data_IF_125680158667
#
_entry.id   IF_125680158667
#
_cell.length_a   1.000
_cell.length_b   1.000
_cell.length_c   1.000
_cell.angle_alpha   90.00
_cell.angle_beta   90.00
_cell.angle_gamma   90.00
#
_symmetry.space_group_name_H-M   'P 1'
#
loop_
_entity.id
_entity.type
_entity.pdbx_description
1 polymer ?
#
# COMPACT_ATOMS: atom_id res chain seq x y z
N UNK A 1 24.62 -11.28 -11.15
CA UNK A 1 24.47 -10.95 -9.66
C UNK A 1 23.49 -9.67 -9.02
N UNK A 2 24.36 -8.66 -9.22
CA UNK A 2 23.42 -7.82 -8.64
C UNK A 2 21.92 -7.72 -9.20
N UNK A 3 21.70 -7.46 -10.37
CA UNK A 3 20.29 -7.31 -10.71
C UNK A 3 19.76 -8.45 -10.61
N UNK A 4 20.26 -9.70 -9.95
CA UNK A 4 19.57 -10.90 -9.51
C UNK A 4 19.25 -10.43 -8.00
N UNK A 5 19.89 -9.85 -7.36
CA UNK A 5 19.75 -9.62 -5.72
C UNK A 5 18.32 -9.26 -6.07
N UNK A 6 18.41 -7.52 -6.45
CA UNK A 6 17.56 -6.57 -6.24
C UNK A 6 16.11 -7.27 -7.23
N UNK A 7 16.20 -8.35 -7.81
CA UNK A 7 15.03 -9.20 -8.34
C UNK A 7 14.72 -9.75 -7.15
N UNK A 8 15.28 -10.60 -6.49
CA UNK A 8 14.62 -11.65 -5.48
C UNK A 8 14.25 -10.39 -4.35
N UNK A 9 14.60 -9.51 -4.07
CA UNK A 9 14.43 -8.92 -2.84
C UNK A 9 12.33 -7.77 -3.29
N UNK A 10 12.92 -7.43 -4.38
CA UNK A 10 11.54 -7.04 -5.52
C UNK A 10 10.35 -7.74 -5.36
N UNK A 11 10.80 -9.19 -5.56
CA UNK A 11 9.97 -10.23 -5.20
C UNK A 11 9.93 -10.74 -4.06
N UNK A 12 10.69 -10.50 -3.34
CA UNK A 12 9.80 -11.00 -1.63
C UNK A 12 9.07 -10.07 -1.32
N UNK A 13 9.31 -8.24 -1.50
CA UNK A 13 8.22 -7.39 -0.81
C UNK A 13 7.16 -7.68 -1.58
N UNK A 14 7.02 -7.83 -2.97
CA UNK A 14 5.76 -7.86 -4.12
C UNK A 14 4.98 -9.18 -3.22
N UNK A 15 5.93 -10.56 -3.18
CA UNK A 15 5.23 -11.14 -2.32
C UNK A 15 4.08 -11.14 -1.01
N UNK A 16 5.23 -10.51 -0.30
CA UNK A 16 4.84 -10.14 0.67
C UNK A 16 3.45 -9.15 0.70
N UNK A 17 3.27 -8.58 -0.07
CA UNK A 17 2.51 -7.35 0.18
C UNK A 17 0.88 -8.18 -0.46
N UNK A 18 1.42 -9.04 -1.67
CA UNK A 18 0.38 -9.75 -2.53
C UNK A 18 -0.32 -10.84 -1.15
N UNK A 19 0.22 -11.30 -0.54
CA UNK A 19 -0.04 -12.14 0.31
C UNK A 19 -1.00 -11.67 1.11
N UNK A 20 -0.15 -10.21 2.20
CA UNK A 20 -1.27 -8.95 2.88
C UNK A 20 -2.58 -8.86 2.30
N UNK A 21 -2.55 -8.44 0.60
CA UNK A 21 -3.25 -8.03 0.15
C UNK A 21 -4.69 -9.10 -0.59
N UNK A 22 -4.03 -10.62 -0.36
CA UNK A 22 -4.83 -11.23 -0.77
C UNK A 22 -5.58 -11.39 1.11
N UNK A 23 -4.93 -11.79 1.86
CA UNK A 23 -5.36 -12.08 3.22
C UNK A 23 -6.93 -11.10 3.36
N UNK A 24 -6.34 -9.37 3.18
CA UNK A 24 -7.19 -8.58 3.34
C UNK A 24 -8.55 -8.56 2.61
N UNK A 25 -8.40 -9.23 1.10
CA UNK A 25 -9.80 -9.48 0.19
C UNK A 25 -10.35 -10.76 0.68
N UNK A 26 -9.93 -11.89 1.11
CA UNK A 26 -10.76 -13.45 1.43
C UNK A 26 -11.57 -12.92 2.62
N UNK A 27 -11.55 -12.07 3.49
CA UNK A 27 -12.05 -11.78 4.75
C UNK A 27 -13.75 -11.12 3.90
N UNK A 28 -14.37 -11.49 3.12
CA UNK A 28 -15.66 -11.54 2.48
C UNK A 28 -17.09 -11.72 2.71
N UNK A 29 -17.75 -11.43 3.65
CA UNK A 29 -19.10 -12.03 3.79
C UNK A 29 -20.37 -11.68 2.92
N UNK A 30 -21.17 -11.51 2.84
CA UNK A 30 -22.87 -11.39 1.95
C UNK A 30 -22.95 -10.78 2.53
N UNK A 31 -22.48 -8.90 1.73
CA UNK A 31 -23.14 -8.50 1.92
C UNK A 31 -21.97 -6.70 2.66
N UNK A 32 -21.06 -7.78 3.21
CA UNK A 32 -20.13 -6.50 2.93
C UNK A 32 -18.29 -7.39 2.29
N UNK A 33 -18.27 -6.77 1.21
CA UNK A 33 -17.36 -7.08 0.43
C UNK A 33 -15.77 -6.93 0.82
N UNK A 34 -15.81 -5.84 1.85
CA UNK A 34 -14.40 -5.53 2.34
C UNK A 34 -14.58 -5.51 4.02
N UNK A 35 -14.93 -6.34 4.64
CA UNK A 35 -15.01 -6.85 5.57
C UNK A 35 -14.76 -5.54 6.83
N UNK A 36 -15.57 -4.54 6.39
CA UNK A 36 -15.72 -2.96 6.79
C UNK A 36 -15.87 -2.86 8.47
N UNK A 37 -15.72 -2.99 9.37
CA UNK A 37 -15.55 -2.67 10.43
C UNK A 37 -17.23 -1.97 10.85
N UNK A 38 -18.78 -2.05 11.47
CA UNK A 38 -19.74 -1.16 11.27
C UNK A 38 -19.57 -0.73 12.37
N UNK A 39 -20.11 0.51 12.50
CA UNK A 39 -20.40 1.74 13.74
C UNK A 39 -18.76 2.10 14.66
N UNK A 40 -18.02 1.86 13.89
CA UNK A 40 -16.63 2.04 14.59
C UNK A 40 -16.48 3.54 15.39
N UNK A 41 -15.66 3.55 16.58
CA UNK A 41 -15.79 4.87 17.19
C UNK A 41 -15.40 5.99 16.47
N UNK A 42 -15.93 7.12 17.06
CA UNK A 42 -15.16 8.64 16.93
C UNK A 42 -13.74 8.85 16.44
N UNK A 43 -12.63 8.06 17.78
CA UNK A 43 -11.51 8.21 17.59
C UNK A 43 -10.57 6.98 16.41
N UNK A 44 -11.11 5.90 16.42
CA UNK A 44 -10.75 5.06 15.16
C UNK A 44 -10.86 5.64 14.40
N UNK A 45 -12.07 6.30 13.74
CA UNK A 45 -11.77 7.00 12.52
C UNK A 45 -10.91 8.18 12.27
N UNK A 46 -10.30 9.21 13.08
CA UNK A 46 -9.28 9.82 13.11
C UNK A 46 -8.43 9.52 13.26
N UNK A 47 -7.70 7.96 13.78
CA UNK A 47 -6.84 7.45 13.70
C UNK A 47 -6.58 7.38 12.36
N UNK A 48 -7.76 6.40 11.47
CA UNK A 48 -7.53 6.06 9.70
C UNK A 48 -7.25 7.41 9.13
N UNK A 49 -7.97 8.44 9.10
CA UNK A 49 -7.51 9.10 8.43
C UNK A 49 -6.07 10.18 8.29
N UNK A 50 -5.77 9.52 9.84
CA UNK A 50 -4.29 9.88 10.15
C UNK A 50 -3.51 9.05 9.54
N UNK A 51 -3.83 8.04 9.66
CA UNK A 51 -3.09 7.01 8.95
C UNK A 51 -2.84 6.50 7.70
N UNK A 52 -4.04 6.88 6.99
CA UNK A 52 -3.80 7.37 5.39
C UNK A 52 -2.92 8.53 4.87
N UNK A 53 -2.91 9.45 5.85
CA UNK A 53 -1.92 10.84 5.88
C UNK A 53 -0.21 10.13 6.22
N UNK A 54 -0.21 9.52 7.10
CA UNK A 54 1.15 9.06 7.77
C UNK A 54 1.60 8.15 6.20
N UNK A 55 0.71 7.29 5.78
CA UNK A 55 1.09 6.12 5.20
C UNK A 55 1.67 6.70 3.54
N UNK A 56 0.23 7.95 3.21
CA UNK A 56 0.74 8.76 1.96
C UNK A 56 2.16 9.58 1.96
N UNK A 57 2.28 9.97 3.03
CA UNK A 57 3.37 10.68 3.09
C UNK A 57 4.81 9.85 3.33
N UNK A 58 4.84 8.56 3.73
CA UNK A 58 6.01 7.74 3.86
C UNK A 58 5.88 6.98 2.19
N UNK A 59 5.06 6.67 2.00
CA UNK A 59 5.27 5.95 0.38
C UNK A 59 6.27 7.25 -0.32
N UNK A 60 8.07 6.78 -0.74
CA UNK A 60 8.61 7.36 -1.27
C UNK A 60 9.18 6.49 -2.58
N UNK A 61 8.57 5.41 -2.83
CA UNK A 61 8.60 4.71 -3.65
C UNK A 61 8.53 4.98 -4.95
N UNK A 62 6.91 5.39 -5.21
CA UNK A 62 6.19 5.60 -6.41
C UNK A 62 6.96 6.92 -6.76
N UNK A 63 7.29 8.19 -6.02
CA UNK A 63 8.32 9.42 -6.58
C UNK A 63 9.65 9.46 -7.20
N UNK A 64 10.46 7.79 -6.45
CA UNK A 64 11.93 7.84 -6.70
C UNK A 64 11.98 7.23 -8.26
N UNK A 65 10.34 6.35 -8.27
CA UNK A 65 10.76 5.38 -9.18
C UNK A 65 10.56 6.37 -10.28
N UNK A 66 9.71 7.16 -10.67
CA UNK A 66 9.27 7.71 -11.76
C UNK A 66 10.38 9.28 -12.39
N UNK A 67 10.74 9.58 -10.94
CA UNK A 67 12.40 10.42 -10.87
C UNK A 67 13.09 9.65 -11.88
N UNK A 68 13.69 9.09 -11.45
CA UNK A 68 14.72 7.58 -12.01
C UNK A 68 14.39 7.05 -13.66
N UNK A 69 13.04 6.91 -13.43
CA UNK A 69 12.76 6.98 -15.20
C UNK A 69 13.10 8.19 -15.66
N UNK A 70 12.42 9.41 -15.62
CA UNK A 70 12.49 10.77 -15.94
C UNK A 70 14.38 10.93 -16.23
N UNK A 71 15.15 11.13 -15.46
CA UNK A 71 16.53 11.03 -15.96
C UNK A 71 16.99 9.51 -16.54
N UNK A 72 16.53 8.18 -16.62
CA UNK A 72 16.59 7.69 -18.15
C UNK A 72 16.82 8.21 -19.06
N UNK A 73 15.37 8.83 -19.26
CA UNK A 73 14.80 9.32 -20.85
C UNK A 73 15.19 10.41 -21.11
N UNK A 74 15.78 11.06 -20.15
CA UNK A 74 16.33 12.89 -20.13
C UNK A 74 17.87 12.01 -21.05
N UNK A 75 18.52 11.12 -20.70
CA UNK A 75 19.64 10.17 -21.35
C UNK A 75 19.92 10.04 -22.56
N UNK A 76 18.17 9.23 -22.57
CA UNK A 76 18.35 8.83 -23.55
C UNK A 76 17.91 9.61 -24.97
N UNK A 77 17.21 10.39 -25.09
CA UNK A 77 17.12 11.82 -25.60
C UNK A 77 18.58 12.55 -26.32
N UNK A 78 19.85 12.68 -24.60
CA UNK A 78 20.47 12.74 -24.88
C UNK A 78 21.34 12.21 -25.95
N UNK A 79 21.11 11.14 -26.80
CA UNK A 79 21.91 10.52 -27.70
C UNK A 79 22.93 9.71 -26.80
N UNK A 80 23.43 9.48 -25.82
CA UNK A 80 24.15 9.21 -24.99
C UNK A 80 24.15 7.31 -25.29
N UNK A 81 25.38 6.85 -25.18
CA UNK A 81 25.73 5.49 -25.36
C UNK A 81 25.08 4.56 -25.25
N UNK A 82 25.01 3.53 -25.84
CA UNK A 82 24.44 2.12 -25.91
C UNK A 82 23.96 1.08 -24.49
N UNK A 83 23.97 2.03 -23.03
CA UNK A 83 23.51 0.84 -22.19
C UNK A 83 21.76 0.09 -22.56
N UNK A 84 21.65 -1.28 -21.48
CA UNK A 84 20.80 -1.66 -21.93
C UNK A 84 19.20 -0.96 -20.81
N UNK A 85 18.96 0.48 -21.76
CA UNK A 85 18.01 1.24 -21.23
C UNK A 85 16.56 0.55 -20.63
N UNK A 86 16.21 -0.58 -21.05
CA UNK A 86 15.34 -1.47 -21.13
C UNK A 86 15.49 -2.22 -19.79
N UNK A 87 16.29 -2.49 -19.19
CA UNK A 87 16.96 -2.99 -17.82
C UNK A 87 16.18 -2.28 -16.51
N UNK A 88 17.06 -1.07 -16.98
CA UNK A 88 16.92 0.15 -15.78
C UNK A 88 14.83 0.31 -15.65
N UNK A 89 14.70 0.55 -16.87
CA UNK A 89 13.17 1.35 -16.82
C UNK A 89 11.82 -0.15 -16.31
N UNK A 90 12.37 -1.27 -16.77
CA UNK A 90 11.78 -2.20 -16.04
C UNK A 90 12.06 -2.30 -14.70
N UNK A 91 13.46 -2.08 -14.01
CA UNK A 91 13.58 -2.06 -12.54
C UNK A 91 12.93 -1.13 -12.12
N UNK A 92 12.68 0.10 -12.68
CA UNK A 92 11.91 1.21 -12.28
C UNK A 92 10.73 1.02 -12.32
N UNK A 93 9.70 0.63 -13.59
CA UNK A 93 8.60 0.25 -13.34
C UNK A 93 7.99 -0.82 -12.19
N UNK A 94 8.82 -1.88 -12.12
CA UNK A 94 8.84 -2.93 -11.15
C UNK A 94 8.60 -2.28 -9.66
N UNK A 95 9.45 -1.25 -9.21
CA UNK A 95 9.65 -0.01 -8.10
C UNK A 95 8.24 0.43 -8.01
N UNK A 96 7.84 1.24 -9.42
CA UNK A 96 6.44 1.87 -9.09
C UNK A 96 4.92 1.07 -9.05
N UNK A 97 5.52 -0.08 -9.02
CA UNK A 97 4.49 -1.24 -9.07
C UNK A 97 4.28 -1.96 -7.71
N UNK A 98 5.31 -1.69 -6.96
CA UNK A 98 5.37 -2.19 -5.41
C UNK A 98 4.95 -0.85 -4.74
N UNK A 99 5.34 -0.29 -4.77
CA UNK A 99 4.48 1.30 -4.55
C UNK A 99 3.26 1.43 -4.32
N UNK A 100 2.76 0.99 -6.07
CA UNK A 100 1.61 1.13 -6.06
C UNK A 100 0.31 0.09 -4.83
N UNK A 101 0.90 -1.22 -5.02
CA UNK A 101 0.74 -2.20 -4.07
C UNK A 101 1.35 -2.06 -2.71
N UNK A 102 1.25 -1.60 -2.38
CA UNK A 102 1.50 -0.74 -0.74
C UNK A 102 0.62 -0.03 -0.77
N UNK A 103 0.16 1.59 -1.34
CA UNK A 103 -0.77 1.86 -1.23
C UNK A 103 -1.76 1.46 -1.37
N UNK A 104 -2.46 0.29 -2.29
CA UNK A 104 -3.44 -0.40 -2.03
C UNK A 104 -3.49 -1.32 -0.55
N UNK A 105 -2.29 -1.90 -0.25
CA UNK A 105 -2.41 -2.64 0.98
C UNK A 105 -3.00 -1.72 2.12
N UNK A 106 -2.33 -0.65 2.08
CA UNK A 106 -2.21 0.70 3.43
C UNK A 106 -3.64 0.83 3.46
N UNK A 107 -4.12 1.15 2.31
CA UNK A 107 -5.93 1.43 2.30
C UNK A 107 -6.56 0.64 2.73
N UNK A 108 -6.50 -1.12 2.36
CA UNK A 108 -7.48 -1.80 2.46
C UNK A 108 -7.10 -1.92 4.28
N UNK A 109 -5.64 -2.16 4.65
CA UNK A 109 -5.67 -2.71 6.28
C UNK A 109 -5.97 -1.59 7.15
N UNK A 110 -5.89 -0.19 6.72
CA UNK A 110 -6.21 1.25 7.69
C UNK A 110 -8.05 1.11 7.82
N UNK A 111 -9.02 0.27 6.44
CA UNK A 111 -9.96 0.44 6.23
C UNK A 111 -10.69 -0.23 7.22
N UNK A 112 -10.41 -1.56 7.17
CA UNK A 112 -10.48 -2.94 8.36
C UNK A 112 -10.06 -2.95 9.30
N UNK A 113 -9.20 -2.02 9.60
CA UNK A 113 -8.89 -1.94 11.63
C UNK A 113 -9.76 -1.28 12.39
N UNK A 114 -10.12 -1.81 13.19
CA UNK A 114 -11.27 -1.16 13.94
C UNK A 114 -10.40 -0.73 15.60
N UNK A 115 -9.31 -1.06 15.29
CA UNK A 115 -7.99 -0.23 16.76
C UNK A 115 -7.73 0.55 16.08
N UNK A 116 -6.69 1.45 17.11
CA UNK A 116 -6.22 2.60 16.86
C UNK A 116 -4.76 2.64 16.66
N UNK A 117 -4.35 1.57 17.77
CA UNK A 117 -3.36 0.51 18.05
C UNK A 117 -2.60 -0.28 16.55
N UNK A 118 -4.02 -1.06 16.03
CA UNK A 118 -3.83 -2.09 15.01
C UNK A 118 -3.63 -1.36 13.58
N UNK A 119 -4.02 0.01 13.61
CA UNK A 119 -3.58 1.04 12.44
C UNK A 119 -2.05 1.96 12.26
N UNK A 120 -1.94 1.93 13.36
CA UNK A 120 -0.67 2.01 13.63
C UNK A 120 0.62 0.96 13.34
N UNK A 121 0.56 -0.19 13.94
CA UNK A 121 1.12 -1.24 13.43
C UNK A 121 1.34 -1.81 12.34
N UNK A 122 0.09 -1.86 11.82
CA UNK A 122 -0.23 -2.01 10.25
C UNK A 122 0.83 -1.12 9.45
N UNK A 123 0.53 0.29 9.45
CA UNK A 123 1.44 1.08 8.84
C UNK A 123 3.01 1.31 8.68
N UNK A 124 3.50 0.99 9.70
CA UNK A 124 4.91 0.73 10.84
C UNK A 124 4.86 -1.01 9.92
N UNK A 125 4.12 -1.59 9.98
CA UNK A 125 4.62 -3.12 8.96
C UNK A 125 4.83 -2.99 7.99
N UNK A 126 3.88 -2.24 7.02
CA UNK A 126 4.19 -2.29 6.19
C UNK A 126 5.22 -1.88 5.33
N UNK A 127 5.56 -0.43 5.97
CA UNK A 127 7.14 0.33 6.13
C UNK A 127 8.21 -0.41 6.29
N UNK A 128 8.07 -1.31 7.18
CA UNK A 128 8.98 -1.87 7.31
C UNK A 128 9.19 -3.13 5.84
N UNK A 129 8.19 -3.37 5.44
CA UNK A 129 8.50 -4.63 4.32
C UNK A 129 8.92 -3.18 2.85
N UNK A 130 8.67 -2.47 2.95
CA UNK A 130 9.00 -1.24 1.79
C UNK A 130 10.42 -1.18 2.18
N UNK A 131 11.27 -1.39 3.55
CA UNK A 131 12.53 -0.70 3.87
C UNK A 131 13.07 -2.00 3.45
N UNK A 132 13.18 -3.00 3.26
CA UNK A 132 13.69 -4.06 3.56
C UNK A 132 14.90 -3.96 1.65
N UNK A 133 14.34 -4.05 0.75
CA UNK A 133 15.34 -3.64 -0.71
C UNK A 133 16.07 -2.25 -0.51
N UNK A 134 16.25 -1.84 0.39
CA UNK A 134 17.20 -0.71 0.89
C UNK A 134 18.21 -1.04 1.96
N UNK A 135 17.68 -1.56 2.98
CA UNK A 135 18.83 -2.17 3.70
C UNK A 135 19.46 -3.84 3.00
N UNK A 136 18.74 -4.11 2.06
CA UNK A 136 19.17 -5.21 1.35
C UNK A 136 20.55 -4.71 0.60
N UNK A 137 20.04 -3.02 -0.40
CA UNK A 137 21.23 -2.54 -1.29
C UNK A 137 22.37 -1.93 -0.34
N UNK A 138 22.39 -1.76 0.95
CA UNK A 138 23.07 -1.08 1.71
C UNK A 138 24.33 -1.82 2.05
N UNK A 139 23.74 -3.13 2.75
CA UNK A 139 24.26 -4.36 3.06
C UNK A 139 25.34 -4.57 1.90
N UNK A 140 24.69 -4.84 0.75
CA UNK A 140 25.06 -4.87 -0.29
C UNK A 140 26.62 -4.46 -1.05
N UNK A 141 26.31 -2.54 -0.64
CA UNK A 141 27.23 -1.62 -0.64
C UNK A 141 28.13 -1.58 0.61
N UNK A 142 28.34 -2.16 1.81
CA UNK A 142 28.99 -2.35 2.64
C UNK A 142 29.76 -3.80 2.62
N UNK A 143 29.25 -4.82 1.33
CA UNK A 143 30.07 -5.57 0.80
C UNK A 143 29.46 -6.84 1.80
N UNK A 144 28.47 -7.39 2.16
CA UNK A 144 28.43 -8.63 2.86
C UNK A 144 28.28 -9.59 1.93
N UNK A 145 27.65 -9.27 0.80
CA UNK A 145 27.51 -10.61 -0.55
C UNK A 145 28.46 -10.96 -1.41
N UNK A 146 29.39 -9.80 -0.49
CA UNK A 146 30.81 -10.20 -1.47
C UNK A 146 31.89 -8.97 -2.19
N UNK A 147 32.35 -9.16 -2.78
CA UNK A 147 33.53 -8.22 -3.21
C UNK A 147 32.83 -8.09 -4.42
N UNK A 148 32.46 -8.25 -5.34
CA UNK A 148 31.97 -8.60 -6.80
C UNK A 148 30.50 -7.90 -6.70
N UNK A 149 29.93 -8.20 -6.05
CA UNK A 149 28.29 -7.11 -6.06
C UNK A 149 28.76 -5.96 -5.03
N UNK A 150 29.68 -5.38 -4.40
CA UNK A 150 30.16 -4.69 -3.61
C UNK A 150 30.84 -3.79 -4.52
N UNK A 151 31.38 -3.84 -5.88
CA UNK A 151 32.26 -3.49 -7.15
C UNK A 151 31.05 -3.07 -8.16
N UNK A 152 29.72 -3.63 -7.92
CA UNK A 152 28.93 -3.20 -8.87
C UNK A 152 28.48 -2.21 -8.27
N UNK A 153 28.05 -2.42 -6.81
CA UNK A 153 27.14 -1.08 -6.56
C UNK A 153 27.88 0.26 -6.28
N UNK A 154 28.88 0.28 -6.26
CA UNK A 154 29.70 1.32 -6.16
C UNK A 154 30.51 1.71 -7.70
N UNK A 155 29.84 1.51 -8.30
CA UNK A 155 30.14 2.49 -9.51
C UNK A 155 29.11 3.45 -9.87
N UNK A 156 29.45 4.36 -9.64
CA UNK A 156 28.58 5.67 -9.44
C UNK A 156 28.70 5.75 -11.70
N UNK A 157 27.56 5.64 -11.56
CA UNK A 157 27.08 6.16 -13.00
C UNK A 157 27.39 7.76 -12.77
N UNK A 158 28.39 8.59 -12.88
CA UNK A 158 27.69 9.80 -13.74
C UNK A 158 27.25 10.32 -14.41
N UNK A 159 25.77 10.48 -14.46
CA UNK A 159 25.35 10.61 -15.12
C UNK A 159 25.58 12.15 -15.88
N UNK A 160 26.11 12.23 -17.09
CA UNK A 160 26.76 14.01 -18.24
C UNK A 160 25.64 14.71 -17.36
N UNK A 161 26.28 15.62 -17.14
CA UNK A 161 24.77 17.08 -16.95
C UNK A 161 24.14 17.45 -17.79
N UNK A 162 23.16 18.14 -17.75
CA UNK A 162 22.19 17.52 -18.83
C UNK A 162 22.02 19.03 -19.84
N UNK A 163 22.11 18.58 -21.35
CA UNK A 163 22.10 19.64 -22.32
C UNK A 163 20.99 20.69 -21.82
N UNK A 164 21.38 21.43 -22.14
CA UNK A 164 20.47 23.11 -22.06
C UNK A 164 18.89 22.18 -22.77
N UNK A 165 18.82 22.10 -23.74
CA UNK A 165 17.11 21.82 -23.73
C UNK A 165 16.85 20.67 -22.87
N UNK A 166 17.62 19.51 -22.56
CA UNK A 166 17.56 19.05 -21.51
C UNK A 166 17.16 19.28 -19.92
N UNK A 167 17.27 20.36 -19.51
CA UNK A 167 16.72 21.51 -18.49
C UNK A 167 15.20 21.66 -18.45
N UNK A 168 14.50 21.96 -19.46
CA UNK A 168 13.35 21.62 -19.46
C UNK A 168 12.48 20.69 -19.84
N UNK A 169 13.46 19.08 -19.74
CA UNK A 169 12.58 17.72 -19.31
C UNK A 169 12.24 17.38 -18.35
N UNK A 170 13.54 17.90 -17.59
CA UNK A 170 13.65 17.50 -15.60
C UNK A 170 12.68 18.84 -15.09
N UNK A 171 12.52 19.71 -14.94
CA UNK A 171 12.30 20.65 -14.24
C UNK A 171 10.08 20.29 -14.96
N UNK A 172 10.01 19.89 -16.05
CA UNK A 172 8.78 18.98 -16.69
C UNK A 172 8.17 18.07 -15.79
N UNK A 173 9.59 17.04 -15.18
CA UNK A 173 9.21 15.69 -14.97
C UNK A 173 8.94 15.88 -13.13
N UNK A 174 9.65 16.68 -13.18
CA UNK A 174 9.84 17.17 -11.47
C UNK A 174 7.99 18.00 -11.04
N UNK A 175 7.16 18.62 -11.73
CA UNK A 175 6.33 18.86 -11.92
C UNK A 175 5.10 17.55 -11.90
N UNK A 176 5.43 16.69 -13.19
CA UNK A 176 5.20 15.64 -13.34
C UNK A 176 4.58 14.53 -11.57
N UNK A 177 5.87 14.38 -11.50
CA UNK A 177 6.02 13.39 -10.12
C UNK A 177 4.75 13.76 -8.77
N UNK A 178 5.26 15.17 -9.04
CA UNK A 178 4.20 16.16 -7.67
C UNK A 178 2.70 16.36 -8.56
N UNK A 179 2.60 16.25 -9.49
CA UNK A 179 1.12 15.66 -9.72
C UNK A 179 0.85 14.42 -9.56
N UNK A 180 1.13 13.29 -9.84
CA UNK A 180 0.86 12.34 -9.38
C UNK A 180 0.90 12.10 -8.07
N UNK A 181 1.67 12.72 -7.08
CA UNK A 181 1.55 11.52 -5.87
C UNK A 181 0.60 13.15 -5.06
N UNK A 182 0.48 13.86 -5.44
CA UNK A 182 -0.81 14.84 -5.27
C UNK A 182 -2.26 14.11 -5.72
N UNK A 183 -2.94 13.16 -6.86
CA UNK A 183 -3.65 12.83 -7.30
C UNK A 183 -3.79 11.97 -6.13
N UNK A 184 -2.60 10.85 -6.39
CA UNK A 184 -2.71 9.44 -5.32
C UNK A 184 -3.03 10.00 -3.78
N UNK A 185 -2.68 11.21 -3.28
CA UNK A 185 -3.38 11.40 -1.49
C UNK A 185 -4.86 11.65 -2.26
N UNK A 186 -5.06 12.58 -3.19
CA UNK A 186 -6.70 12.42 -3.12
C UNK A 186 -7.33 11.62 -3.36
N UNK A 187 -6.87 10.61 -4.23
CA UNK A 187 -7.64 9.14 -4.72
C UNK A 187 -7.88 8.87 -3.04
N UNK A 188 -7.04 8.38 -2.35
CA UNK A 188 -6.99 7.99 -1.16
C UNK A 188 -7.72 8.69 0.21
N UNK A 189 -7.65 10.02 0.12
CA UNK A 189 -8.35 10.77 1.14
C UNK A 189 -9.91 10.94 0.73
N UNK A 190 -9.95 10.63 -0.79
CA UNK A 190 -11.28 10.63 -1.13
C UNK A 190 -11.88 9.52 -0.87
N UNK A 191 -11.43 7.82 -1.46
CA UNK A 191 -11.86 6.83 -0.92
C UNK A 191 -12.31 7.03 0.35
N UNK A 192 -11.89 7.04 1.62
CA UNK A 192 -11.95 7.12 2.87
C UNK A 192 -13.08 8.00 3.57
N UNK A 193 -12.98 9.01 2.55
CA UNK A 193 -14.30 10.12 2.93
C UNK A 193 -15.19 9.33 2.61
N UNK A 194 -15.92 8.55 1.56
CA UNK A 194 -16.95 7.95 0.69
C UNK A 194 -17.04 7.08 1.67
N UNK A 195 -16.13 6.13 1.83
CA UNK A 195 -16.38 4.97 3.14
C UNK A 195 -17.01 5.27 4.37
N UNK A 196 -16.79 6.78 4.93
CA UNK A 196 -17.26 7.45 6.11
C UNK A 196 -18.46 7.76 5.89
N UNK A 197 -18.85 7.74 5.16
CA UNK A 197 -20.25 8.55 4.91
C UNK A 197 -20.72 6.94 4.99
N UNK A 198 -21.00 6.11 4.31
CA UNK A 198 -21.27 4.68 3.98
C UNK A 198 -21.55 4.31 5.47
N UNK A 199 -20.53 3.87 6.00
CA UNK A 199 -20.29 3.72 7.36
C UNK A 199 -21.02 4.40 8.37
N UNK A 200 -21.42 5.80 8.17
CA UNK A 200 -22.47 6.78 9.14
C UNK A 200 -23.90 6.47 8.71
N UNK A 201 -24.64 5.98 7.54
CA UNK A 201 -25.02 5.80 6.75
C UNK A 201 -25.60 4.64 7.21
N UNK A 202 -25.00 3.52 7.63
CA UNK A 202 -24.89 2.24 8.21
C UNK A 202 -25.34 1.39 7.30
N UNK A 203 -24.98 1.21 6.34
CA UNK A 203 -24.83 0.34 5.22
C UNK A 203 -24.53 -0.68 4.89
N UNK A 204 -23.72 -1.02 6.23
CA UNK A 204 -22.27 -2.16 6.70
C UNK A 204 -23.44 -2.76 7.93
N UNK A 205 -24.45 -2.16 8.22
CA UNK A 205 -24.81 -3.27 9.84
C UNK A 205 -25.70 -4.32 8.91
N UNK A 206 -26.04 -5.43 10.07
CA UNK A 206 -26.69 -6.05 9.56
C UNK A 206 -28.02 -5.62 9.74
N UNK A 207 -28.57 -6.21 8.05
CA UNK A 207 -29.93 -6.16 7.92
C UNK A 207 -31.33 -6.84 9.17
N UNK A 208 -30.82 -7.97 9.86
CA UNK A 208 -31.10 -8.71 10.61
C UNK A 208 -31.38 -8.45 11.85
N UNK A 209 -32.39 -8.21 12.52
CA UNK A 209 -32.23 -8.26 14.42
C UNK A 209 -32.98 -9.68 14.47
N UNK A 210 -31.71 -10.66 15.13
CA UNK A 210 -32.59 -11.11 16.10
C UNK A 210 -32.50 -11.19 17.75
N UNK A 211 -34.14 -10.98 18.11
CA UNK A 211 -34.24 -10.82 19.29
C UNK A 211 -33.98 -12.57 20.09
N UNK A 212 -32.99 -12.80 20.58
CA UNK A 212 -33.40 -13.76 21.49
C UNK A 212 -34.23 -13.29 22.91
N UNK A 213 -35.32 -13.70 22.77
CA UNK A 213 -36.36 -14.23 23.85
C UNK A 213 -35.77 -14.86 25.01
N UNK A 214 -35.38 -14.47 26.52
CA UNK A 214 -35.21 -15.70 27.49
C UNK A 214 -36.64 -16.60 27.68
N UNK A 215 -36.33 -17.51 27.41
CA UNK A 215 -36.91 -18.70 28.26
C UNK A 215 -38.25 -19.49 27.30
N UNK A 216 -38.34 -19.27 26.43
CA UNK A 216 -39.01 -19.92 25.19
C UNK A 216 -38.21 -19.74 24.02
N UNK A 217 -37.64 -21.40 23.73
CA UNK A 217 -36.82 -21.95 22.40
C UNK A 217 -38.25 -22.11 21.52
N UNK A 218 -38.59 -20.98 20.45
CA UNK A 218 -40.04 -21.44 19.63
C UNK A 218 -39.20 -22.27 18.79
N UNK A 219 -40.09 -23.65 18.69
CA UNK A 219 -39.61 -24.78 18.20
C UNK A 219 -40.17 -24.64 16.40
N UNK A 220 -41.10 -24.08 16.65
CA UNK A 220 -41.92 -23.65 14.80
C UNK A 220 -41.62 -21.97 14.31
N UNK A 221 -40.47 -21.07 14.82
CA UNK A 221 -40.65 -19.78 14.23
C UNK A 221 -40.01 -19.99 12.47
N UNK A 222 -40.97 -19.53 11.75
CA UNK A 222 -41.05 -19.51 10.37
C UNK A 222 -39.95 -18.42 10.15
N UNK A 223 -39.03 -17.74 10.57
CA UNK A 223 -37.70 -17.00 10.53
C UNK A 223 -36.62 -17.56 9.94
N UNK A 224 -37.03 -18.14 8.53
CA UNK A 224 -35.14 -18.63 8.09
C UNK A 224 -34.22 -17.29 8.41
N UNK A 225 -33.28 -17.20 9.69
CA UNK A 225 -32.37 -17.28 9.91
C UNK A 225 -31.13 -17.02 8.34
N UNK A 226 -31.11 -15.92 8.02
CA UNK A 226 -30.10 -15.91 6.89
C UNK A 226 -28.57 -16.40 7.35
N UNK A 227 -27.87 -16.69 6.26
CA UNK A 227 -26.40 -16.97 6.55
C UNK A 227 -25.62 -15.27 7.57
N UNK A 228 -25.69 -15.11 8.70
CA UNK A 228 -25.49 -14.42 9.57
C UNK A 228 -24.38 -15.15 10.92
N UNK A 229 -23.58 -15.58 10.56
CA UNK A 229 -22.52 -15.48 11.82
C UNK A 229 -23.01 -15.18 13.85
N UNK A 230 -23.89 -15.60 14.26
CA UNK A 230 -24.00 -14.96 15.12
C UNK A 230 -23.06 -14.46 16.50
N UNK A 231 -21.82 -15.28 16.11
CA UNK A 231 -20.63 -15.05 17.06
C UNK A 231 -19.90 -14.52 17.31
N UNK A 232 -19.79 -13.70 16.56
CA UNK A 232 -18.51 -12.44 16.43
C UNK A 232 -18.78 -11.49 16.85
N UNK A 233 -19.64 -10.43 17.36
CA UNK A 233 -20.14 -9.56 17.66
C UNK A 233 -21.07 -8.91 18.55
N UNK A 234 -21.77 -9.61 19.63
CA UNK A 234 -22.61 -9.37 20.57
C UNK A 234 -22.06 -9.61 21.85
N UNK A 235 -20.69 -8.45 21.96
CA UNK A 235 -19.94 -8.60 23.19
C UNK A 235 -21.04 -7.62 24.15
N UNK A 236 -21.19 -8.66 25.74
CA UNK A 236 -21.72 -8.23 26.74
C UNK A 236 -21.55 -6.85 27.02
N UNK A 237 -21.91 -6.23 26.34
CA UNK A 237 -22.10 -4.42 27.40
C UNK A 237 -23.12 -4.22 28.41
N UNK A 238 -22.57 -5.45 29.17
CA UNK A 238 -22.99 -5.47 30.77
C UNK A 238 -21.36 -5.08 31.64
N UNK A 239 -21.58 -3.61 32.03
CA UNK A 239 -21.31 -3.06 32.75
C UNK A 239 -21.61 -1.54 33.36
#
# INVERSE_FOLDING_TARGET
MPFVVGMITVAGSLMCLSITLMNELDNREDGNKYGLPAGVPKAVRIAQFLGIIIGVLMEEEVPLGLEIIGKCVEQHMSGGHDFNTSKIVCSCILRVAVGYMFLACLFLTVIQADDVLEIFFDVLALQFVENIDDVVFALCKRGFFGRKLRQASNKEHAFDPPGRNTHRFSLWMTRFIRLVYCMNAALMLSGISILMVDQDAGKYRCKSKSIAFGDEVWEEAWVKLGPCNIDSDCGDGQQ
#
